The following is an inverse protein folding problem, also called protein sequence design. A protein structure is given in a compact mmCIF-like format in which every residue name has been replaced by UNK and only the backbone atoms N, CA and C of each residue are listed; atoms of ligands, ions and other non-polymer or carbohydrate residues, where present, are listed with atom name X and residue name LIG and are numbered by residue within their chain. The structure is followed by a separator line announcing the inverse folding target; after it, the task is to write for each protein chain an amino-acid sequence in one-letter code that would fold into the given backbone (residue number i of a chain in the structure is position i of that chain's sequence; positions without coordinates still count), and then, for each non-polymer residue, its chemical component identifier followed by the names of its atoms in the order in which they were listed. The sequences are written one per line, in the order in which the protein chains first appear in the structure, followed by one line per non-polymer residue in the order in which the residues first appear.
data_IF_291245976056
#
_entry.id   IF_291245976056
#
_cell.length_a   1.000
_cell.length_b   1.000
_cell.length_c   1.000
_cell.angle_alpha   90.00
_cell.angle_beta   90.00
_cell.angle_gamma   90.00
#
_symmetry.space_group_name_H-M   'P 1'
#
loop_
_entity.id
_entity.type
_entity.pdbx_description
1 polymer ?
#
# COMPACT_ATOMS: atom_id res chain seq x y z
N UNK A 1 7.99 -7.54 -15.60
CA UNK A 1 8.01 -6.97 -15.12
C UNK A 1 7.44 -6.93 -13.56
N UNK A 2 7.57 -6.91 -12.52
CA UNK A 2 6.64 -6.84 -11.28
C UNK A 2 7.56 -5.45 -10.33
N UNK A 3 6.33 -4.60 -10.34
CA UNK A 3 6.35 -2.89 -9.66
C UNK A 3 5.68 -3.22 -8.32
N UNK A 4 6.11 -2.77 -7.30
CA UNK A 4 5.11 -3.04 -5.71
C UNK A 4 6.02 -1.03 -5.45
N UNK A 5 4.44 -0.82 -5.82
CA UNK A 5 4.20 0.57 -4.95
C UNK A 5 3.94 0.60 -3.51
N UNK A 6 4.65 1.58 -2.64
CA UNK A 6 4.04 1.28 -1.43
C UNK A 6 4.16 2.46 -0.84
N UNK A 7 2.62 2.85 -0.35
CA UNK A 7 1.59 3.96 0.34
C UNK A 7 1.22 3.70 1.80
N UNK A 8 1.46 4.84 2.58
CA UNK A 8 0.83 4.55 3.74
C UNK A 8 -1.12 3.62 3.87
N UNK A 9 -1.56 5.17 2.96
CA UNK A 9 -3.18 4.94 2.55
C UNK A 9 -3.25 5.03 1.48
N UNK A 10 -4.57 4.15 1.09
CA UNK A 10 -5.08 4.02 -0.31
C UNK A 10 -6.63 4.49 -0.74
N UNK A 11 -7.28 5.06 -1.87
CA UNK A 11 -8.38 5.31 -2.45
C UNK A 11 -9.53 3.92 -2.08
N UNK A 12 -10.45 3.82 -1.84
CA UNK A 12 -11.45 5.39 -1.06
C UNK A 12 -10.95 5.40 0.06
N UNK A 13 -10.14 5.34 1.19
CA UNK A 13 -10.31 5.21 2.41
C UNK A 13 -9.58 6.61 2.66
N UNK A 14 -8.46 7.00 1.85
CA UNK A 14 -8.07 8.68 1.51
C UNK A 14 -7.36 8.93 0.38
N UNK A 15 -7.88 10.09 0.25
CA UNK A 15 -7.66 10.86 -0.69
C UNK A 15 -6.46 12.03 -0.73
N UNK A 16 -5.58 11.88 -0.23
CA UNK A 16 -4.62 12.98 0.13
C UNK A 16 -3.53 12.76 -1.05
N UNK A 17 -2.80 13.78 -1.33
CA UNK A 17 -2.16 13.83 -2.68
C UNK A 17 -0.68 12.12 -2.97
N UNK A 18 -0.32 12.30 -1.98
CA UNK A 18 0.76 11.00 -2.32
C UNK A 18 -0.35 9.90 -2.73
N UNK A 19 -1.41 9.76 -2.22
CA UNK A 19 -2.46 8.72 -2.29
C UNK A 19 -2.71 8.46 -3.89
N UNK A 20 -3.28 9.60 -4.55
CA UNK A 20 -3.61 10.17 -5.39
C UNK A 20 -2.90 10.30 -6.74
N UNK A 21 -1.59 10.28 -6.19
CA UNK A 21 -0.38 10.61 -7.02
C UNK A 21 -0.20 8.88 -7.11
N UNK A 22 0.10 7.73 -6.26
CA UNK A 22 0.14 6.51 -6.36
C UNK A 22 -0.92 5.94 -6.91
N UNK A 23 -2.34 6.18 -6.95
CA UNK A 23 -3.35 5.57 -7.72
C UNK A 23 -3.10 5.72 -8.99
N UNK A 24 -2.94 7.20 -9.85
CA UNK A 24 -3.35 7.61 -10.90
C UNK A 24 -1.40 6.93 -11.69
N UNK A 25 -0.83 6.97 -11.15
CA UNK A 25 0.52 6.26 -11.82
C UNK A 25 0.36 4.58 -11.23
N UNK A 26 0.04 3.96 -10.80
CA UNK A 26 -0.48 2.50 -10.88
C UNK A 26 -1.34 2.15 -11.83
N UNK A 27 -2.08 3.19 -12.32
CA UNK A 27 -3.36 2.52 -13.25
C UNK A 27 -2.68 3.13 -14.78
N UNK A 28 -1.74 3.93 -14.33
CA UNK A 28 -0.97 4.61 -15.91
C UNK A 28 0.04 3.18 -16.40
N UNK A 29 0.97 2.97 -15.53
CA UNK A 29 2.13 1.72 -14.90
C UNK A 29 1.06 0.47 -15.40
N UNK A 30 0.24 0.06 -14.82
CA UNK A 30 0.07 -1.38 -15.07
C UNK A 30 -0.71 -1.61 -16.21
N UNK A 31 -0.80 -0.38 -17.46
CA UNK A 31 -0.75 -0.74 -19.10
C UNK A 31 0.66 -1.54 -19.63
N UNK A 32 1.61 -1.56 -18.80
CA UNK A 32 3.18 -2.02 -19.91
C UNK A 32 3.54 -2.92 -18.58
N UNK A 33 3.13 -3.10 -16.87
CA UNK A 33 4.02 -4.24 -16.15
C UNK A 33 2.87 -4.02 -15.21
N UNK A 34 2.86 -5.49 -14.51
CA UNK A 34 2.61 -5.65 -13.69
C UNK A 34 2.62 -4.75 -12.16
N UNK A 35 1.82 -4.17 -11.99
CA UNK A 35 1.47 -3.03 -10.58
C UNK A 35 1.04 -3.61 -9.06
N UNK A 36 1.37 -3.92 -8.16
CA UNK A 36 0.67 -4.00 -6.93
C UNK A 36 0.90 -2.95 -5.86
N UNK A 37 0.38 -2.32 -4.92
CA UNK A 37 0.27 -1.24 -4.48
C UNK A 37 -0.20 -1.97 -2.69
N UNK A 38 0.61 -1.90 -1.96
CA UNK A 38 0.78 -2.18 -0.81
C UNK A 38 0.65 -0.79 0.56
N UNK A 39 -0.30 -1.37 0.74
CA UNK A 39 -0.99 -0.04 2.05
C UNK A 39 -1.18 -0.97 3.24
N UNK A 40 -1.75 0.16 4.04
CA UNK A 40 -2.92 0.20 4.99
C UNK A 40 -4.19 0.69 5.23
N UNK A 41 -5.00 0.03 5.90
CA UNK A 41 -6.52 0.83 6.14
C UNK A 41 -6.92 0.44 7.31
N UNK A 42 -7.58 1.62 8.03
CA UNK A 42 -8.06 1.44 9.29
C UNK A 42 -8.85 0.33 9.87
N UNK A 43 -8.74 -0.67 10.62
CA UNK A 43 -9.56 -1.87 11.21
C UNK A 43 -11.00 -1.37 11.01
N UNK A 44 -11.60 0.19 10.92
CA UNK A 44 -12.89 0.16 10.66
C UNK A 44 -13.65 -0.30 8.92
N UNK A 45 -12.79 -0.23 8.37
CA UNK A 45 -12.57 -0.21 7.13
C UNK A 45 -12.35 -1.27 6.30
N UNK A 46 -13.57 -1.50 5.17
CA UNK A 46 -13.38 -2.57 4.28
C UNK A 46 -12.00 -2.37 3.23
N UNK A 47 -10.88 -3.50 3.56
CA UNK A 47 -9.73 -2.81 1.88
C UNK A 47 -10.42 -2.65 0.92
N UNK A 48 -9.61 -1.58 -0.02
CA UNK A 48 -10.18 -1.49 -1.55
C UNK A 48 -10.55 -2.68 -1.85
N UNK A 49 -11.26 -2.94 -2.59
CA UNK A 49 -11.63 -4.35 -3.48
C UNK A 49 -10.82 -4.12 -4.85
N UNK A 50 -10.57 -5.04 -5.23
CA UNK A 50 -9.53 -4.72 -6.87
C UNK A 50 -10.90 -4.74 -7.70
N UNK A 51 -10.75 -3.79 -8.40
CA UNK A 51 -11.44 -3.48 -9.48
C UNK A 51 -11.04 -3.51 -11.08
N UNK A 52 -11.18 -3.57 -12.31
CA UNK A 52 -10.70 -4.08 -13.37
C UNK A 52 -9.86 -2.55 -13.88
N UNK A 53 -10.25 -1.40 -13.53
CA UNK A 53 -9.13 -0.31 -13.63
C UNK A 53 -8.48 0.11 -12.43
N UNK A 54 -8.54 -0.26 -11.51
CA UNK A 54 -7.30 -0.54 -10.36
C UNK A 54 -6.06 -1.51 -10.23
N UNK A 55 -5.28 -0.88 -10.13
CA UNK A 55 -3.74 -1.88 -9.67
C UNK A 55 -4.14 -3.07 -8.45
N UNK A 56 -3.72 -3.78 -8.62
CA UNK A 56 -4.00 -5.44 -7.32
C UNK A 56 -3.92 -4.19 -6.35
N UNK A 57 -4.41 -4.28 -5.01
CA UNK A 57 -3.91 -3.44 -3.55
C UNK A 57 -3.77 -4.70 -2.53
N UNK A 58 -2.86 -4.79 -1.70
CA UNK A 58 -2.73 -5.89 -0.65
C UNK A 58 -2.79 -4.50 0.31
N UNK A 59 -3.72 -4.35 0.99
CA UNK A 59 -4.28 -3.77 2.26
C UNK A 59 -4.29 -4.57 3.57
N UNK A 60 -3.75 -3.94 3.71
CA UNK A 60 -3.20 -4.68 6.36
C UNK A 60 -4.32 -3.83 6.61
N UNK A 61 -5.41 -4.33 7.35
CA UNK A 61 -6.24 -3.50 8.60
C UNK A 61 -5.10 -2.95 9.82
N UNK A 62 -5.07 -2.10 10.00
CA UNK A 62 -4.08 -1.12 11.36
C UNK A 62 -5.21 -0.46 12.22
N UNK A 63 -4.88 -0.50 13.68
CA UNK A 63 -5.70 -0.10 14.33
C UNK A 63 -4.62 1.61 14.37
N UNK A 64 -5.27 2.77 13.62
CA UNK A 64 -4.51 4.06 13.76
C UNK A 64 -4.24 4.85 15.24
N UNK A 65 -3.13 4.03 16.12
CA UNK A 65 -3.15 4.68 17.52
C UNK A 65 -2.63 5.58 17.53
N UNK A 66 -3.51 6.95 16.92
CA UNK A 66 -3.97 8.26 17.06
C UNK A 66 -2.63 8.91 16.55
N UNK A 67 -2.31 10.05 15.94
CA UNK A 67 -1.27 10.87 15.40
C UNK A 67 -0.11 11.33 16.30
N UNK A 68 0.24 10.77 17.29
CA UNK A 68 0.78 10.40 18.18
C UNK A 68 2.17 10.36 18.04
N UNK A 69 2.52 9.66 17.25
CA UNK A 69 3.85 8.80 16.55
C UNK A 69 3.34 7.81 15.32
N UNK A 70 3.43 8.23 14.11
CA UNK A 70 2.82 7.77 12.74
C UNK A 70 4.26 7.22 12.11
N UNK A 71 5.51 7.49 12.36
CA UNK A 71 6.78 6.68 12.25
C UNK A 71 7.37 5.46 13.43
N UNK A 72 7.17 6.09 14.46
CA UNK A 72 7.96 4.98 15.21
C UNK A 72 7.65 4.12 15.85
N UNK A 73 6.19 3.26 15.50
CA UNK A 73 6.38 1.62 15.62
C UNK A 73 6.74 0.97 14.92
N UNK A 74 7.59 -0.19 14.97
CA UNK A 74 7.86 -1.16 14.43
C UNK A 74 6.60 -2.41 14.57
N UNK A 75 6.05 -2.95 13.45
CA UNK A 75 4.67 -3.54 13.11
C UNK A 75 5.00 -4.88 11.98
N UNK A 76 5.11 -5.69 13.30
CA UNK A 76 5.12 -7.28 12.65
C UNK A 76 3.99 -7.99 11.87
N UNK A 77 3.14 -6.97 12.48
CA UNK A 77 1.75 -7.60 11.27
C UNK A 77 2.18 -6.91 10.01
N UNK A 78 2.40 -5.64 9.77
CA UNK A 78 2.69 -5.52 8.63
C UNK A 78 4.07 -5.79 7.61
N UNK A 79 4.97 -6.04 9.12
CA UNK A 79 6.08 -6.62 7.80
C UNK A 79 6.24 -8.21 7.44
N UNK A 80 5.51 -9.03 8.21
CA UNK A 80 4.78 -10.44 8.12
C UNK A 80 4.54 -10.05 6.59
N UNK A 81 3.39 -9.16 6.23
CA UNK A 81 2.15 -9.05 5.48
C UNK A 81 3.08 -8.65 4.21
N UNK A 82 4.29 -7.86 4.30
CA UNK A 82 5.21 -7.46 3.56
C UNK A 82 6.19 -8.23 2.49
N UNK A 83 6.79 -8.77 3.87
CA UNK A 83 7.83 -9.99 3.85
C UNK A 83 7.22 -11.36 2.46
N UNK A 84 5.60 -11.76 3.09
CA UNK A 84 4.42 -12.88 2.03
C UNK A 84 4.33 -11.89 0.85
N UNK A 85 3.89 -10.81 0.75
CA UNK A 85 4.00 -10.30 -0.41
C UNK A 85 5.46 -10.01 -1.32
N UNK A 86 6.43 -10.02 -0.91
CA UNK A 86 7.86 -9.96 -1.65
C UNK A 86 7.62 -11.43 -2.02
N UNK A 87 7.32 -12.35 -1.03
CA UNK A 87 8.10 -13.66 -1.73
C UNK A 87 6.60 -14.01 -2.89
N UNK A 88 5.67 -13.54 -3.21
CA UNK A 88 4.63 -13.87 -3.67
C UNK A 88 4.69 -13.43 -4.90
N UNK A 89 5.11 -11.84 -5.22
CA UNK A 89 4.99 -10.99 -6.07
C UNK A 89 6.28 -10.94 -6.91
N UNK A 90 7.50 -10.90 -6.15
CA UNK A 90 9.14 -11.10 -7.03
C UNK A 90 9.02 -9.68 -7.44
N UNK A 91 9.24 -8.63 -6.65
CA UNK A 91 8.89 -7.27 -8.22
C UNK A 91 10.35 -7.17 -8.00
N UNK A 92 10.28 -7.19 -9.39
CA UNK A 92 12.02 -6.16 -9.64
C UNK A 92 12.55 -4.83 -9.61
N UNK A 93 11.33 -3.85 -8.67
CA UNK A 93 10.86 -2.50 -8.32
C UNK A 93 10.05 -2.56 -7.17
N UNK A 94 10.68 -2.00 -6.22
CA UNK A 94 9.95 -1.56 -5.59
C UNK A 94 10.04 -0.08 -5.20
N UNK A 95 8.69 0.72 -5.64
CA UNK A 95 8.54 2.15 -5.14
C UNK A 95 7.92 2.71 -3.95
N UNK A 96 8.67 3.21 -3.35
CA UNK A 96 8.24 3.67 -1.93
C UNK A 96 8.06 5.33 -1.62
N UNK A 97 6.53 4.93 -1.45
CA UNK A 97 5.88 6.72 -1.66
C UNK A 97 6.54 7.26 -0.44
N UNK A 98 5.89 6.75 0.64
CA UNK A 98 6.13 7.08 2.31
C UNK A 98 5.50 5.52 2.78
N UNK A 99 6.33 6.29 4.37
CA UNK A 99 6.53 4.70 5.33
C UNK A 99 5.45 5.08 6.54
N UNK A 100 4.55 5.90 6.70
CA UNK A 100 3.66 6.44 7.48
C UNK A 100 2.63 5.26 7.52
N UNK A 101 2.59 5.26 9.45
CA UNK A 101 1.68 4.14 9.67
C UNK A 101 2.07 2.82 8.94
N UNK A 102 2.93 2.44 8.55
CA UNK A 102 3.49 1.36 8.19
C UNK A 102 4.69 0.32 9.15
N UNK A 103 5.73 0.21 9.09
CA UNK A 103 6.59 -0.28 9.69
C UNK A 103 7.83 0.47 9.69
N UNK A 104 8.89 0.64 10.55
CA UNK A 104 10.59 1.55 9.82
C UNK A 104 11.25 0.26 9.86
#
# INVERSE_FOLDING_TARGET
MNVLQVVHFYPPQSMGGCELYTRDLARELSRWCTVEVFCTVPESCHPPEPSPEQSICTAIRKDYATFGNPFHERDAKVEAAFAALLNRLQPDIIHVQHLMNLSL
#
